data_IF_176020373539
#
_entry.id   IF_176020373539
#
_cell.length_a   1.000
_cell.length_b   1.000
_cell.length_c   1.000
_cell.angle_alpha   90.00
_cell.angle_beta   90.00
_cell.angle_gamma   90.00
#
_symmetry.space_group_name_H-M   'P 1'
#
loop_
_entity.id
_entity.type
_entity.pdbx_description
1 polymer ?
#
# COMPACT_ATOMS: atom_id res chain seq x y z
N UNK A 1 6.69 32.29 4.03
CA UNK A 1 6.93 31.04 4.50
C UNK A 1 7.36 31.07 5.62
N UNK A 2 7.79 31.74 6.74
CA UNK A 2 7.21 32.21 8.05
C UNK A 2 6.29 31.47 8.83
N UNK A 3 5.11 32.01 7.83
CA UNK A 3 3.05 31.25 8.33
C UNK A 3 2.94 30.12 8.25
N UNK A 4 4.00 29.45 7.15
CA UNK A 4 3.66 28.22 6.77
C UNK A 4 4.17 27.26 7.69
N UNK A 5 5.96 27.79 8.01
CA UNK A 5 6.72 27.11 9.12
C UNK A 5 5.71 26.99 10.55
N UNK A 6 5.72 28.12 11.03
CA UNK A 6 4.31 27.77 12.23
C UNK A 6 3.04 26.81 12.33
N UNK A 7 2.29 26.54 10.84
CA UNK A 7 1.06 25.80 11.16
C UNK A 7 1.98 23.97 11.05
N UNK A 8 3.29 24.08 10.52
CA UNK A 8 4.06 22.58 10.25
C UNK A 8 4.05 22.34 11.99
N UNK A 9 4.38 23.01 12.58
CA UNK A 9 5.29 23.10 14.38
C UNK A 9 3.75 22.78 14.76
N UNK A 10 2.50 23.43 14.80
CA UNK A 10 1.39 23.44 15.86
C UNK A 10 0.78 22.12 15.21
N UNK A 11 1.07 21.93 13.52
CA UNK A 11 -0.03 20.44 13.47
C UNK A 11 1.01 19.15 13.86
N UNK A 12 2.03 19.27 14.13
CA UNK A 12 3.04 18.13 14.99
C UNK A 12 2.91 18.53 16.45
N UNK A 13 2.48 19.70 17.05
CA UNK A 13 2.64 19.42 18.27
C UNK A 13 1.27 18.83 18.72
N UNK A 14 0.25 19.14 17.89
CA UNK A 14 -1.19 18.40 18.36
C UNK A 14 -1.58 16.98 18.03
N UNK A 15 -0.49 16.88 16.67
CA UNK A 15 -0.62 14.80 16.80
C UNK A 15 0.20 14.44 18.33
N UNK A 16 1.35 15.19 18.54
CA UNK A 16 1.92 14.73 19.75
C UNK A 16 1.08 14.63 20.79
N UNK A 17 0.30 15.32 21.10
CA UNK A 17 -0.78 15.95 22.23
C UNK A 17 -1.08 14.32 22.19
N UNK A 18 -1.69 13.56 21.12
CA UNK A 18 -2.68 12.24 20.98
C UNK A 18 -2.07 11.19 21.66
N UNK A 19 -2.69 10.32 22.38
CA UNK A 19 -2.36 8.73 23.15
C UNK A 19 -2.12 8.02 22.26
N UNK A 20 -0.96 7.07 22.26
CA UNK A 20 -0.42 5.99 21.58
C UNK A 20 -1.41 5.12 20.92
N UNK A 21 -2.53 4.95 22.54
CA UNK A 21 -3.38 3.79 22.21
C UNK A 21 -4.54 4.19 21.17
N UNK A 22 -4.45 5.12 20.44
CA UNK A 22 -5.26 5.61 19.27
C UNK A 22 -5.99 4.28 18.54
N UNK A 23 -7.12 3.75 18.92
CA UNK A 23 -7.72 3.19 17.29
C UNK A 23 -7.73 3.66 16.35
N UNK A 24 -7.78 4.74 16.02
CA UNK A 24 -7.56 5.34 14.45
C UNK A 24 -5.92 4.65 14.12
N UNK A 25 -5.21 5.22 14.75
CA UNK A 25 -3.63 4.75 14.31
C UNK A 25 -3.47 3.48 14.72
N UNK A 26 -3.94 2.95 15.25
CA UNK A 26 -4.16 1.23 15.19
C UNK A 26 -4.89 0.61 13.87
N UNK A 27 -5.70 1.23 13.40
CA UNK A 27 -6.54 0.87 11.91
C UNK A 27 -5.28 1.69 11.12
N UNK A 28 -4.74 2.66 11.04
CA UNK A 28 -4.47 3.23 9.56
C UNK A 28 -2.87 2.23 9.40
N UNK A 29 -2.46 1.73 11.00
CA UNK A 29 -1.28 0.73 10.64
C UNK A 29 -1.72 -0.73 10.13
N UNK A 30 -2.63 -1.04 11.15
CA UNK A 30 -2.96 -2.40 10.56
C UNK A 30 -3.08 -2.07 8.85
N UNK A 31 -4.10 -1.58 8.32
CA UNK A 31 -4.09 -1.55 6.97
C UNK A 31 -2.89 -1.14 5.97
N UNK A 32 -1.62 -0.28 6.29
CA UNK A 32 -0.40 -0.41 5.85
C UNK A 32 0.30 -1.64 6.19
N UNK A 33 0.39 -2.32 7.19
CA UNK A 33 0.86 -3.56 7.40
C UNK A 33 0.30 -4.55 6.17
N UNK A 34 -0.94 -4.91 6.83
CA UNK A 34 -1.58 -5.68 5.58
C UNK A 34 -1.23 -5.43 4.23
N UNK A 35 -1.27 -3.84 3.93
CA UNK A 35 -0.53 -3.58 2.50
C UNK A 35 0.56 -3.91 2.03
N UNK A 36 1.57 -4.06 3.01
CA UNK A 36 3.29 -4.47 2.42
C UNK A 36 3.27 -5.84 2.80
N UNK A 37 1.97 -6.44 3.58
CA UNK A 37 1.90 -8.36 3.42
C UNK A 37 1.66 -8.61 2.29
N UNK A 38 0.65 -7.87 1.66
CA UNK A 38 0.24 -8.35 0.18
C UNK A 38 1.34 -8.11 -1.10
N UNK A 39 1.72 -6.79 -1.09
CA UNK A 39 3.07 -6.33 -1.91
C UNK A 39 3.50 -7.56 -1.74
N UNK A 40 4.48 -8.18 -0.38
CA UNK A 40 5.35 -8.85 0.04
C UNK A 40 5.21 -10.53 -0.77
N UNK A 41 3.36 -11.11 -0.97
CA UNK A 41 3.47 -11.97 -1.00
C UNK A 41 3.23 -12.18 -3.02
N UNK A 42 3.25 -10.89 -3.46
CA UNK A 42 3.05 -10.56 -5.06
C UNK A 42 3.96 -10.60 -5.79
N UNK A 43 5.07 -9.81 -4.24
CA UNK A 43 6.52 -9.66 -5.33
C UNK A 43 6.94 -11.01 -5.41
N UNK A 44 6.61 -11.80 -4.58
CA UNK A 44 7.58 -13.38 -4.93
C UNK A 44 7.04 -14.49 -5.17
N UNK A 45 5.39 -14.40 -5.46
CA UNK A 45 4.39 -15.02 -6.30
C UNK A 45 5.14 -15.61 -7.40
N UNK A 46 5.79 -14.74 -8.18
CA UNK A 46 6.22 -15.22 -9.75
C UNK A 46 7.32 -16.29 -9.85
N UNK A 47 8.16 -16.35 -8.76
CA UNK A 47 8.80 -17.21 -8.85
C UNK A 47 8.86 -18.57 -8.20
N UNK A 48 7.87 -18.65 -7.19
CA UNK A 48 7.32 -20.21 -6.99
C UNK A 48 6.33 -20.80 -8.25
N UNK A 49 5.73 -19.71 -9.05
CA UNK A 49 4.97 -20.47 -10.31
C UNK A 49 5.66 -20.94 -11.46
N UNK A 50 7.13 -20.39 -11.18
CA UNK A 50 7.89 -20.66 -12.54
C UNK A 50 7.71 -21.75 -13.39
N UNK A 51 7.53 -22.64 -12.52
CA UNK A 51 7.72 -24.59 -12.87
C UNK A 51 6.30 -24.95 -13.90
N UNK A 52 5.09 -24.01 -12.95
CA UNK A 52 3.95 -24.24 -13.80
C UNK A 52 3.95 -23.53 -15.21
N UNK A 53 4.71 -21.80 -14.99
CA UNK A 53 4.64 -21.44 -16.08
C UNK A 53 5.17 -21.66 -16.98
N UNK A 54 6.61 -22.63 -16.93
CA UNK A 54 7.63 -23.07 -17.78
C UNK A 54 6.79 -24.28 -18.45
N UNK A 55 6.00 -25.44 -17.59
CA UNK A 55 5.39 -25.95 -18.21
C UNK A 55 4.39 -25.65 -19.20
N UNK A 56 3.23 -24.51 -19.28
CA UNK A 56 2.33 -23.84 -20.02
C UNK A 56 3.15 -23.17 -21.12
N UNK A 57 4.28 -22.42 -21.20
CA UNK A 57 4.86 -21.92 -22.28
C UNK A 57 6.00 -22.53 -22.99
N UNK A 58 6.60 -24.03 -22.64
CA UNK A 58 7.65 -24.50 -23.04
C UNK A 58 8.76 -23.90 -23.04
N UNK A 59 8.90 -22.86 -21.97
CA UNK A 59 10.36 -22.17 -21.36
C UNK A 59 10.94 -22.52 -20.20
N UNK A 60 12.43 -22.62 -20.09
CA UNK A 60 13.24 -22.94 -19.12
C UNK A 60 12.74 -22.01 -17.47
N UNK A 61 12.40 -22.61 -16.86
CA UNK A 61 11.87 -22.44 -15.31
C UNK A 61 12.81 -21.42 -14.80
N UNK A 62 14.80 -21.97 -15.13
CA UNK A 62 15.13 -20.87 -14.73
C UNK A 62 15.39 -19.98 -15.40
N UNK A 63 14.97 -19.73 -16.81
CA UNK A 63 14.77 -18.24 -17.70
C UNK A 63 13.33 -17.90 -17.43
N UNK A 64 12.69 -18.38 -17.12
CA UNK A 64 11.47 -17.49 -16.43
C UNK A 64 11.80 -16.81 -14.85
N UNK A 65 12.36 -17.48 -14.21
CA UNK A 65 12.96 -16.98 -12.67
C UNK A 65 13.57 -15.64 -12.63
N UNK A 66 14.79 -16.27 -13.89
CA UNK A 66 15.70 -14.92 -14.17
C UNK A 66 15.38 -13.90 -14.78
N UNK A 67 13.98 -13.97 -16.07
CA UNK A 67 13.89 -12.88 -16.80
C UNK A 67 12.41 -12.18 -15.95
N UNK A 68 11.87 -12.96 -16.08
CA UNK A 68 10.73 -11.87 -15.03
C UNK A 68 11.03 -11.83 -13.56
N UNK A 69 11.77 -12.05 -13.02
CA UNK A 69 12.39 -11.08 -11.73
C UNK A 69 13.10 -10.24 -12.29
N UNK A 70 13.83 -10.12 -13.10
CA UNK A 70 14.62 -9.24 -14.01
C UNK A 70 13.49 -7.92 -14.43
N UNK A 71 12.41 -8.35 -14.65
CA UNK A 71 11.53 -7.31 -15.44
C UNK A 71 10.63 -6.76 -14.16
N UNK A 72 10.11 -7.48 -13.47
CA UNK A 72 9.27 -7.11 -11.99
C UNK A 72 9.93 -6.38 -11.49
N UNK A 73 11.76 -6.66 -11.19
CA UNK A 73 11.97 -5.65 -9.93
C UNK A 73 12.68 -4.47 -11.07
N UNK A 74 13.05 -4.74 -12.47
CA UNK A 74 13.65 -3.23 -13.04
C UNK A 74 12.00 -2.32 -13.27
N UNK A 75 10.96 -2.95 -13.66
CA UNK A 75 9.51 -2.06 -13.52
C UNK A 75 9.48 -1.65 -11.92
N UNK A 76 9.68 -2.57 -11.17
CA UNK A 76 9.26 -1.75 -9.82
C UNK A 76 10.18 -0.79 -9.23
N UNK A 77 11.75 -0.59 -9.84
CA UNK A 77 12.18 0.58 -9.58
C UNK A 77 11.70 1.93 -10.56
N UNK A 78 11.43 1.47 -11.43
CA UNK A 78 10.58 2.73 -12.44
C UNK A 78 9.06 2.92 -11.76
N UNK A 79 8.57 2.29 -11.41
CA UNK A 79 7.36 2.28 -10.38
C UNK A 79 7.94 3.69 -8.91
N UNK A 80 8.83 3.14 -8.70
CA UNK A 80 9.33 3.86 -7.52
C UNK A 80 9.45 5.10 -7.46
N UNK A 81 10.14 5.43 -8.94
CA UNK A 81 10.79 6.73 -8.92
C UNK A 81 9.00 7.07 -9.54
N UNK A 82 8.93 6.97 -10.44
CA UNK A 82 7.08 7.43 -10.71
C UNK A 82 6.19 7.86 -9.45
N UNK A 83 6.19 6.83 -8.67
CA UNK A 83 5.93 6.84 -7.37
C UNK A 83 6.12 8.15 -6.44
N UNK A 84 7.23 8.18 -6.04
CA UNK A 84 7.95 9.06 -5.57
C UNK A 84 7.67 11.06 -6.30
N UNK A 85 7.62 10.59 -7.53
CA UNK A 85 6.80 12.40 -8.30
C UNK A 85 5.71 12.22 -7.91
N UNK A 86 4.76 11.51 -7.61
CA UNK A 86 2.81 11.54 -7.93
C UNK A 86 3.12 11.47 -6.48
N UNK A 87 3.98 10.74 -5.10
CA UNK A 87 3.35 11.42 -4.12
C UNK A 87 3.80 12.92 -3.77
N UNK A 88 4.63 13.19 -4.21
CA UNK A 88 4.77 14.94 -3.58
C UNK A 88 3.93 15.68 -4.85
N UNK A 89 3.35 15.54 -5.47
CA UNK A 89 2.65 16.00 -5.84
C UNK A 89 1.00 15.77 -6.16
N UNK A 90 0.52 14.79 -5.88
CA UNK A 90 -1.38 13.85 -5.35
C UNK A 90 -1.88 13.45 -4.55
N UNK A 91 -0.33 13.35 -3.75
CA UNK A 91 -0.64 13.19 -2.30
C UNK A 91 -0.44 11.41 -2.15
N UNK A 92 -0.32 11.70 -0.83
CA UNK A 92 0.18 9.92 -0.51
C UNK A 92 -1.15 8.89 -0.43
N UNK A 93 -1.99 9.24 -0.19
CA UNK A 93 -3.45 8.47 -0.09
C UNK A 93 -4.00 8.14 -1.67
N UNK A 94 -3.82 9.18 -3.04
CA UNK A 94 -4.23 8.73 -4.24
C UNK A 94 -3.54 7.69 -4.39
N UNK A 95 -1.94 7.96 -4.58
CA UNK A 95 -0.96 7.33 -4.94
C UNK A 95 -0.88 5.40 -4.10
N UNK A 96 -1.00 5.39 -2.96
CA UNK A 96 -1.63 4.28 -1.40
C UNK A 96 -2.51 3.49 -2.29
N UNK A 97 -3.49 4.18 -3.11
CA UNK A 97 -4.78 3.51 -3.96
C UNK A 97 -4.54 2.99 -5.09
N UNK A 98 -3.73 3.44 -6.14
CA UNK A 98 -3.50 3.70 -7.20
C UNK A 98 -2.59 2.12 -7.52
N UNK A 99 -1.70 2.69 -7.19
CA UNK A 99 -0.45 1.26 -6.78
C UNK A 99 -0.85 0.32 -6.46
N UNK A 100 -1.89 -0.13 -5.43
CA UNK A 100 -2.75 -1.41 -5.43
C UNK A 100 -3.58 -1.60 -6.72
N UNK A 101 -4.33 -1.09 -7.17
CA UNK A 101 -4.58 -1.15 -8.65
C UNK A 101 -4.33 -1.17 -9.58
N UNK A 102 -2.91 -0.71 -10.12
CA UNK A 102 -2.14 -1.11 -11.36
C UNK A 102 -1.09 -2.98 -10.67
N UNK A 103 -1.14 -2.76 -9.56
CA UNK A 103 -0.57 -4.22 -9.58
C UNK A 103 -1.78 -5.58 -9.53
N UNK A 104 -2.71 -4.66 -9.00
CA UNK A 104 -3.94 -6.18 -9.27
C UNK A 104 -4.28 -6.29 -10.46
N UNK A 105 -4.16 -5.17 -11.43
CA UNK A 105 -4.77 -5.82 -13.12
C UNK A 105 -3.11 -6.14 -13.95
N UNK A 106 -2.36 -6.39 -13.42
CA UNK A 106 -0.98 -6.64 -13.65
C UNK A 106 -1.14 -8.33 -13.11
N UNK A 107 -1.45 -8.55 -11.98
CA UNK A 107 -1.46 -9.99 -11.33
C UNK A 107 -2.41 -10.03 -12.11
N UNK A 108 -3.75 -9.96 -12.38
CA UNK A 108 -5.05 -10.41 -13.35
C UNK A 108 -4.45 -10.94 -15.01
N UNK A 109 -3.55 -9.77 -15.22
CA UNK A 109 -2.62 -10.17 -17.11
C UNK A 109 -1.89 -11.63 -16.69
N UNK A 110 -1.20 -11.64 -15.80
CA UNK A 110 -0.24 -12.47 -15.68
C UNK A 110 -1.19 -14.28 -15.19
N UNK A 111 -2.54 -14.01 -14.44
CA UNK A 111 -2.99 -14.99 -14.06
C UNK A 111 -4.18 -15.39 -15.32
N UNK A 112 -4.06 -14.88 -16.27
CA UNK A 112 -4.68 -15.46 -17.26
C UNK A 112 -3.92 -14.79 -18.83
N UNK A 113 -2.93 -15.28 -18.27
CA UNK A 113 -1.81 -14.77 -19.61
C UNK A 113 -2.11 -15.97 -20.71
N UNK A 114 -2.27 -15.76 -22.09
CA UNK A 114 -2.36 -17.18 -23.24
C UNK A 114 -1.18 -17.43 -23.91
N UNK A 115 0.04 -16.70 -23.38
CA UNK A 115 1.51 -16.76 -23.77
C UNK A 115 2.33 -16.01 -23.50
N UNK A 116 3.72 -16.27 -22.87
CA UNK A 116 4.69 -15.93 -22.36
C UNK A 116 5.18 -14.40 -22.55
N UNK A 117 4.73 -13.62 -23.77
CA UNK A 117 4.65 -12.35 -23.79
C UNK A 117 4.04 -11.71 -23.19
N UNK A 118 2.53 -12.18 -22.86
CA UNK A 118 1.48 -11.20 -22.11
C UNK A 118 1.58 -11.84 -20.46
N UNK A 119 2.15 -13.17 -20.27
CA UNK A 119 2.46 -12.53 -18.87
C UNK A 119 3.75 -11.92 -18.07
N UNK A 120 4.83 -11.52 -19.51
CA UNK A 120 6.01 -10.75 -18.52
C UNK A 120 5.12 -9.08 -18.93
N UNK A 121 4.19 -9.13 -19.36
CA UNK A 121 4.16 -7.66 -20.03
C UNK A 121 2.99 -7.57 -18.59
N UNK A 122 2.15 -8.78 -17.74
CA UNK A 122 1.34 -8.40 -16.61
C UNK A 122 2.30 -8.34 -15.47
N UNK A 123 3.62 -8.56 -15.47
CA UNK A 123 4.50 -8.79 -14.88
C UNK A 123 5.23 -7.31 -14.13
N UNK A 124 5.65 -6.91 -15.86
CA UNK A 124 6.18 -5.15 -15.92
C UNK A 124 5.06 -4.49 -15.19
N UNK A 125 3.70 -4.54 -15.60
CA UNK A 125 2.76 -3.84 -14.93
C UNK A 125 2.49 -4.04 -13.26
N UNK A 126 3.00 -4.98 -12.81
CA UNK A 126 2.70 -5.30 -11.79
C UNK A 126 4.19 -4.98 -10.92
N UNK A 127 5.10 -4.79 -11.72
CA UNK A 127 6.35 -3.99 -10.93
C UNK A 127 5.79 -2.70 -10.75
N UNK A 128 5.46 -2.04 -12.18
CA UNK A 128 5.03 -0.63 -11.69
C UNK A 128 4.12 -0.63 -10.92
N UNK A 129 3.06 -0.91 -10.62
CA UNK A 129 2.70 -1.18 -8.90
C UNK A 129 3.13 -1.39 -7.52
N UNK A 130 4.02 -2.19 -7.52
CA UNK A 130 4.98 -2.76 -6.16
C UNK A 130 5.93 -1.15 -5.95
N UNK A 131 6.36 -0.26 -6.91
CA UNK A 131 7.61 0.25 -6.47
C UNK A 131 7.44 1.17 -5.63
N UNK A 132 5.75 1.54 -5.31
CA UNK A 132 5.63 3.25 -4.59
C UNK A 132 5.34 2.28 -3.18
N UNK A 133 4.66 1.13 -2.94
CA UNK A 133 4.37 0.65 -1.38
C UNK A 133 4.24 0.99 -0.11
N UNK A 134 5.53 0.71 -0.21
CA UNK A 134 6.60 0.62 1.10
C UNK A 134 6.59 1.87 1.15
N UNK A 135 7.54 2.71 0.42
CA UNK A 135 7.96 3.79 0.35
C UNK A 135 7.04 4.92 0.96
N UNK A 136 5.76 4.72 0.27
CA UNK A 136 4.48 5.67 0.64
C UNK A 136 4.17 5.42 1.79
N UNK A 137 3.96 4.15 2.11
CA UNK A 137 3.26 3.32 3.77
C UNK A 137 4.31 4.08 4.81
N UNK A 138 5.61 3.88 4.92
CA UNK A 138 6.26 4.40 5.58
C UNK A 138 6.30 6.25 5.56
N UNK A 139 6.03 6.62 4.63
CA UNK A 139 6.27 8.10 5.08
C UNK A 139 4.53 8.23 5.61
N UNK A 140 3.74 7.82 4.93
CA UNK A 140 2.44 8.05 5.50
C UNK A 140 2.68 7.91 7.30
N UNK A 141 2.70 7.21 7.70
CA UNK A 141 3.02 7.03 8.62
C UNK A 141 4.06 7.74 9.28
N UNK A 142 5.04 8.17 9.43
CA UNK A 142 5.81 9.15 9.38
C UNK A 142 5.70 10.22 9.71
N UNK A 143 4.53 10.67 8.97
CA UNK A 143 3.84 11.84 8.70
C UNK A 143 2.59 12.14 9.23
N UNK A 144 1.64 10.98 10.01
CA UNK A 144 0.66 10.87 10.70
C UNK A 144 0.50 10.65 12.03
N UNK A 145 1.86 9.48 12.52
CA UNK A 145 2.50 9.32 13.83
C UNK A 145 2.89 10.39 15.15
N UNK A 146 2.32 10.02 15.93
CA UNK A 146 3.59 11.30 17.09
C UNK A 146 4.71 10.76 16.79
N UNK A 147 5.93 11.95 17.27
CA UNK A 147 7.28 11.90 17.07
C UNK A 147 7.74 10.87 18.09
N UNK A 148 7.44 10.64 19.40
CA UNK A 148 7.43 9.65 20.08
C UNK A 148 7.74 8.26 20.20
N UNK A 149 6.45 7.89 19.13
CA UNK A 149 6.27 6.23 18.92
C UNK A 149 6.26 6.35 17.75
N UNK A 150 6.81 7.24 16.04
CA UNK A 150 6.81 7.09 14.93
C UNK A 150 7.91 6.13 14.53
N UNK A 151 9.20 5.87 15.62
CA UNK A 151 10.27 4.86 15.56
C UNK A 151 9.30 3.77 15.21
N UNK A 152 8.93 3.35 16.60
CA UNK A 152 7.66 2.11 16.83
C UNK A 152 6.96 1.25 15.92
N UNK A 153 6.67 2.73 15.21
CA UNK A 153 5.44 2.35 14.30
C UNK A 153 6.43 2.14 13.14
N UNK A 154 7.20 2.54 12.53
CA UNK A 154 8.13 2.80 11.54
C UNK A 154 8.77 1.13 10.99
N UNK A 155 8.99 0.47 12.68
CA UNK A 155 9.55 -0.69 12.78
C UNK A 155 8.53 -1.85 12.54
N UNK A 156 7.04 -1.54 13.21
CA UNK A 156 6.10 -2.34 12.73
C UNK A 156 5.23 -2.47 11.25
N UNK A 157 5.63 -1.34 10.74
CA UNK A 157 5.24 -1.51 9.04
C UNK A 157 6.36 -2.73 7.86
N UNK A 158 7.40 -3.18 8.58
CA UNK A 158 8.14 -4.10 8.43
C UNK A 158 7.92 -5.88 8.79
N UNK A 159 7.15 -5.96 9.68
CA UNK A 159 6.33 -6.98 10.09
C UNK A 159 5.93 -7.65 9.34
N UNK A 160 4.93 -6.55 7.79
CA UNK A 160 3.87 -7.43 6.77
C UNK A 160 4.64 -7.91 5.78
N UNK A 161 6.11 -7.41 5.53
CA UNK A 161 6.70 -8.06 4.34
C UNK A 161 7.38 -9.35 4.42
N UNK A 162 7.49 -9.36 5.72
CA UNK A 162 7.89 -10.63 6.85
C UNK A 162 7.11 -11.63 6.82
N UNK A 163 5.95 -11.28 7.04
CA UNK A 163 5.00 -12.20 7.19
C UNK A 163 4.58 -12.73 5.70
N UNK A 164 4.36 -11.69 5.11
CA UNK A 164 4.09 -12.11 3.77
C UNK A 164 5.00 -12.93 2.98
N UNK A 165 6.42 -13.06 3.11
CA UNK A 165 7.07 -14.00 2.63
C UNK A 165 7.24 -15.42 3.17
N UNK A 166 6.45 -15.03 4.42
CA UNK A 166 6.40 -16.82 4.90
C UNK A 166 5.19 -16.94 4.08
N UNK A 167 3.93 -16.14 3.79
CA UNK A 167 2.36 -16.68 3.69
C UNK A 167 3.12 -17.02 1.74
N UNK A 168 3.24 -16.63 1.16
CA UNK A 168 3.35 -16.71 0.11
C UNK A 168 3.76 -18.27 -0.46
N UNK A 169 4.63 -18.74 0.66
CA UNK A 169 5.30 -19.71 0.63
C UNK A 169 4.04 -21.03 1.11
N UNK A 170 3.80 -20.95 1.92
CA UNK A 170 1.99 -21.81 2.61
C UNK A 170 1.50 -21.76 1.44
N UNK A 171 1.02 -20.54 0.75
CA UNK A 171 0.34 -20.50 -0.15
C UNK A 171 0.83 -21.12 -1.42
N UNK A 172 2.02 -21.43 -1.66
CA UNK A 172 2.44 -22.40 -2.93
C UNK A 172 2.90 -23.07 -2.40
N UNK A 173 2.89 -23.58 -1.70
CA UNK A 173 2.40 -25.32 -0.97
C UNK A 173 0.98 -25.87 -0.82
N UNK A 174 0.16 -25.28 -0.48
CA UNK A 174 -1.39 -25.05 -1.17
C UNK A 174 -1.73 -25.15 -2.55
N UNK A 175 -1.61 -24.04 -3.23
CA UNK A 175 -1.76 -24.43 -4.84
C UNK A 175 -1.06 -24.92 -5.77
N UNK A 176 0.21 -25.29 -5.64
CA UNK A 176 1.56 -26.09 -6.36
C UNK A 176 2.27 -26.84 -5.93
N UNK A 177 1.68 -27.73 -4.86
CA UNK A 177 2.59 -28.55 -4.12
C UNK A 177 0.97 -29.74 -4.12
N UNK A 178 1.06 -30.90 -3.33
CA UNK A 178 -0.06 -31.90 -2.71
C UNK A 178 -1.01 -31.49 -3.73
N UNK A 179 -1.84 -30.29 -3.25
CA UNK A 179 -3.36 -30.12 -3.67
C UNK A 179 -3.43 -29.31 -5.10
N UNK A 180 -2.59 -29.64 -5.63
CA UNK A 180 -2.50 -28.95 -7.12
C UNK A 180 -3.74 -29.58 -7.68
N UNK A 181 -4.04 -30.88 -7.94
CA UNK A 181 -5.02 -31.53 -8.36
C UNK A 181 -6.31 -30.66 -8.09
N UNK A 182 -6.72 -30.49 -7.07
CA UNK A 182 -7.78 -29.60 -6.68
C UNK A 182 -8.18 -28.54 -7.25
N UNK A 183 -6.88 -27.77 -7.64
CA UNK A 183 -6.56 -26.25 -8.62
C UNK A 183 -6.90 -27.00 -10.00
N UNK A 184 -7.06 -27.54 -10.32
CA UNK A 184 -6.81 -27.89 -12.13
C UNK A 184 -5.40 -28.77 -12.32
N UNK A 185 -5.07 -28.99 -11.53
CA UNK A 185 -3.26 -29.70 -12.07
C UNK A 185 -2.38 -27.81 -12.62
N UNK A 186 -1.08 -29.13 -13.18
CA UNK A 186 -0.34 -27.89 -13.29
C UNK A 186 -0.41 -27.41 -14.50
N UNK A 187 -1.72 -27.06 -15.28
CA UNK A 187 -2.32 -26.40 -16.34
C UNK A 187 -3.16 -24.93 -15.53
N UNK A 188 -3.68 -25.11 -14.30
CA UNK A 188 -4.64 -24.34 -13.89
C UNK A 188 -4.39 -23.23 -12.23
N UNK A 189 -3.66 -24.85 -11.62
CA UNK A 189 -3.22 -24.18 -9.85
C UNK A 189 -2.30 -22.97 -10.47
N UNK A 190 -1.20 -23.09 -10.84
CA UNK A 190 -0.55 -21.60 -10.81
C UNK A 190 -1.21 -20.49 -11.30
N UNK A 191 -2.23 -20.29 -12.13
CA UNK A 191 -3.03 -18.99 -12.33
C UNK A 191 -3.69 -19.19 -11.91
N UNK A 192 -4.39 -19.84 -10.74
CA UNK A 192 -5.54 -19.75 -9.31
C UNK A 192 -4.26 -18.94 -8.28
N UNK A 193 -3.17 -19.46 -8.14
CA UNK A 193 -2.00 -19.06 -7.02
C UNK A 193 -1.34 -17.49 -7.38
N UNK A 194 -1.45 -17.09 -8.55
CA UNK A 194 -1.32 -15.49 -9.06
C UNK A 194 -2.30 -14.58 -9.04
N UNK A 195 -3.53 -15.59 -9.31
CA UNK A 195 -4.75 -14.71 -9.54
C UNK A 195 -5.23 -14.55 -7.64
N UNK A 196 -5.11 -15.47 -7.13
CA UNK A 196 -5.73 -15.15 -5.31
C UNK A 196 -5.89 -14.20 -4.86
N UNK A 197 -4.81 -13.36 -5.08
CA UNK A 197 -4.12 -12.32 -4.34
C UNK A 197 -5.43 -10.97 -4.68
N UNK A 198 -5.65 -11.06 -6.26
CA UNK A 198 -6.75 -10.06 -6.56
C UNK A 198 -7.71 -9.77 -5.79
N UNK A 199 -8.40 -10.24 -4.95
CA UNK A 199 -9.30 -10.61 -3.69
C UNK A 199 -9.08 -9.96 -3.00
N UNK A 200 -8.04 -10.05 -1.99
CA UNK A 200 -7.36 -9.51 -0.87
C UNK A 200 -6.96 -7.94 -1.09
N UNK A 201 -6.68 -7.48 -2.33
CA UNK A 201 -5.81 -6.61 -2.48
C UNK A 201 -7.34 -6.06 -3.20
N UNK A 202 -8.52 -6.25 -3.53
CA UNK A 202 -9.84 -5.66 -4.26
C UNK A 202 -10.12 -4.96 -2.35
N UNK A 203 -10.49 -5.75 -1.83
CA UNK A 203 -10.83 -5.61 -0.33
C UNK A 203 -9.75 -4.69 0.43
N UNK A 204 -8.80 -4.53 0.51
CA UNK A 204 -7.89 -3.47 0.92
C UNK A 204 -8.70 -1.83 -0.08
N UNK A 205 -7.95 -2.18 -1.00
CA UNK A 205 -8.66 -1.21 -1.97
C UNK A 205 -9.82 0.00 -1.06
N UNK A 206 -11.13 -1.37 -1.64
CA UNK A 206 -12.06 -0.35 -0.27
C UNK A 206 -12.10 -0.03 1.21
N UNK A 207 -10.79 -0.97 1.88
CA UNK A 207 -10.47 -0.40 3.17
C UNK A 207 -9.46 0.99 3.43
N UNK A 208 -8.57 1.21 2.10
CA UNK A 208 -7.89 1.97 2.08
C UNK A 208 -8.74 3.93 1.82
N UNK A 209 -9.63 3.34 1.35
CA UNK A 209 -10.82 5.33 1.20
C UNK A 209 -11.03 5.57 2.50
N UNK A 210 -10.67 4.98 3.83
CA UNK A 210 -10.75 5.54 5.28
C UNK A 210 -9.55 6.44 5.58
N UNK A 211 -8.48 5.59 4.97
CA UNK A 211 -6.99 6.25 5.13
C UNK A 211 -7.24 7.84 4.93
N UNK A 212 -7.26 8.91 5.80
CA UNK A 212 -6.75 10.04 5.20
C UNK A 212 -5.45 10.30 4.62
N UNK A 213 -5.75 11.71 4.18
CA UNK A 213 -4.79 12.07 3.80
C UNK A 213 -3.46 13.10 5.13
N UNK A 214 -2.51 12.64 4.29
CA UNK A 214 -1.19 13.63 5.58
C UNK A 214 -1.84 15.07 6.28
N UNK A 215 -1.71 15.02 7.33
CA UNK A 215 -1.72 16.81 7.80
C UNK A 215 -0.48 17.53 7.42
N UNK A 216 0.66 17.13 7.04
CA UNK A 216 1.92 17.24 6.43
C UNK A 216 1.84 17.73 5.03
N UNK A 217 1.35 17.05 4.29
CA UNK A 217 0.95 16.74 2.89
C UNK A 217 0.03 18.18 2.71
N UNK A 218 -1.24 17.89 3.63
CA UNK A 218 -2.39 19.18 3.60
C UNK A 218 -1.84 20.34 3.70
N UNK A 219 -1.11 20.87 4.67
CA UNK A 219 -0.37 22.22 4.57
C UNK A 219 0.61 22.30 3.57
N UNK A 220 1.14 21.60 2.81
CA UNK A 220 2.63 21.81 1.79
C UNK A 220 1.56 22.21 0.97
N UNK A 221 0.16 21.49 0.77
CA UNK A 221 -0.29 22.21 -0.33
C UNK A 221 -1.39 23.35 -0.49
N UNK A 222 -1.10 23.83 0.66
CA UNK A 222 -2.02 25.41 1.12
C UNK A 222 -3.55 24.69 1.75
N UNK A 223 -3.63 23.77 1.92
CA UNK A 223 -5.43 22.83 2.71
C UNK A 223 -5.24 23.20 3.96
N UNK A 224 -5.14 24.05 4.60
CA UNK A 224 -5.26 24.01 6.11
C UNK A 224 -6.33 23.32 6.75
N UNK A 225 -7.75 23.77 6.42
CA UNK A 225 -8.49 23.30 6.89
C UNK A 225 -8.96 21.82 6.80
N UNK A 226 -8.55 21.33 5.70
CA UNK A 226 -8.38 19.92 5.60
C UNK A 226 -7.31 19.02 6.56
N UNK A 227 -6.37 19.38 7.25
CA UNK A 227 -5.11 19.18 7.85
C UNK A 227 -6.33 18.94 9.09
N UNK A 228 -6.39 20.34 9.78
CA UNK A 228 -7.27 20.71 10.89
C UNK A 228 -8.12 19.78 11.07
N UNK A 229 -9.20 19.12 10.13
CA UNK A 229 -10.19 18.29 10.39
C UNK A 229 -9.45 16.70 10.77
N UNK A 230 -8.38 16.44 9.68
CA UNK A 230 -7.78 15.36 10.02
C UNK A 230 -6.87 15.27 11.32
N UNK A 231 -6.49 16.42 11.87
CA UNK A 231 -5.50 16.08 13.05
C UNK A 231 -6.86 15.62 14.24
N UNK A 232 -8.09 16.75 14.31
CA UNK A 232 -9.33 16.49 14.99
C UNK A 232 -9.79 15.38 15.09
N UNK A 233 -9.93 14.45 13.62
CA UNK A 233 -10.35 13.22 13.52
C UNK A 233 -9.68 12.65 14.17
N UNK A 234 -8.33 12.59 14.42
CA UNK A 234 -7.57 11.41 14.79
C UNK A 234 -7.49 11.77 16.11
N UNK A 235 -7.50 12.93 17.00
CA UNK A 235 -7.76 13.41 18.78
C UNK A 235 -9.39 12.72 19.14
N UNK A 236 -9.50 12.63 18.15
CA UNK A 236 -11.19 11.73 19.03
C UNK A 236 -11.18 10.29 18.62
N UNK A 237 -10.25 9.92 18.38
CA UNK A 237 -10.20 8.41 18.27
C UNK A 237 -11.10 7.65 17.20
N UNK A 238 -11.30 8.64 15.64
CA UNK A 238 -12.49 8.22 15.05
C UNK A 238 -11.63 8.13 13.54
N UNK A 239 -12.09 7.36 12.76
CA UNK A 239 -12.24 7.06 11.46
C UNK A 239 -12.40 7.19 10.19
N UNK A 240 -13.23 8.70 9.85
CA UNK A 240 -14.52 8.77 8.78
C UNK A 240 -14.26 8.71 7.34
N UNK A 241 -14.93 8.13 6.57
CA UNK A 241 -14.40 8.30 5.21
C UNK A 241 -14.04 9.78 4.80
N UNK A 242 -12.67 10.01 3.97
CA UNK A 242 -12.61 11.41 4.10
C UNK A 242 -13.29 12.42 2.74
N UNK A 243 -14.15 11.65 1.91
CA UNK A 243 -15.40 12.24 1.54
C UNK A 243 -16.63 12.77 2.66
N UNK A 244 -16.35 12.69 3.65
CA UNK A 244 -17.73 13.33 4.72
C UNK A 244 -16.55 14.25 5.91
N UNK A 245 -15.18 14.36 5.48
CA UNK A 245 -14.75 15.01 6.54
C UNK A 245 -14.86 16.27 6.78
N UNK A 246 -14.90 16.77 5.52
CA UNK A 246 -15.41 18.55 5.56
C UNK A 246 -17.05 18.89 6.06
N UNK A 247 -18.17 17.52 5.74
CA UNK A 247 -19.04 18.00 6.44
C UNK A 247 -19.21 17.63 7.69
N UNK A 248 -18.52 17.14 8.28
CA UNK A 248 -18.45 16.86 9.54
C UNK A 248 -17.50 17.35 10.19
N UNK A 249 -16.81 18.09 10.27
CA UNK A 249 -16.20 19.33 10.88
C UNK A 249 -16.30 20.39 10.31
N UNK A 250 -17.42 21.52 11.17
CA UNK A 250 -17.45 22.61 11.20
C UNK A 250 -15.88 23.68 11.05
N UNK A 251 -15.39 23.77 9.91
CA UNK A 251 -13.66 24.41 9.84
C UNK A 251 -13.94 26.06 10.40
N UNK A 252 -15.30 26.48 10.79
CA UNK A 252 -14.69 27.84 11.25
C UNK A 252 -14.96 27.35 12.94
N UNK A 253 -16.09 26.49 13.55
CA UNK A 253 -15.65 26.44 14.80
C UNK A 253 -14.35 25.56 14.86
N UNK A 254 -13.49 24.93 13.94
CA UNK A 254 -12.19 24.39 14.26
C UNK A 254 -10.95 25.35 14.51
N UNK A 255 -10.77 26.68 13.70
CA UNK A 255 -10.36 28.12 13.57
C UNK A 255 -10.66 28.78 14.88
N UNK A 256 -11.62 28.81 15.46
CA UNK A 256 -11.57 29.66 16.77
C UNK A 256 -11.60 28.82 18.03
N UNK A 257 -11.52 27.84 17.71
CA UNK A 257 -10.90 26.36 18.95
C UNK A 257 -9.46 26.57 19.40
N UNK A 258 -8.70 26.79 18.03
CA UNK A 258 -7.01 27.03 17.90
C UNK A 258 -6.98 28.67 18.67
N UNK A 259 -7.37 29.33 18.05
CA UNK A 259 -7.15 30.89 18.87
C UNK A 259 -7.26 30.94 19.92
N UNK A 260 -7.47 30.23 20.85
CA UNK A 260 -8.26 30.36 22.13
C UNK A 260 -6.84 29.23 22.79
N UNK A 261 -5.82 28.79 21.92
CA UNK A 261 -5.18 27.83 22.41
C UNK A 261 -3.65 28.01 21.97
N UNK A 262 -3.72 29.73 21.03
CA UNK A 262 -2.13 30.45 20.92
C UNK A 262 -2.60 31.89 21.70
#
# INVERSE_FOLDING_TARGET
>A
MEERSNMYDIGRIELDRISKNNRAFSIIMLLVVLGTFFDAIEQYNAGYAATGVSAAFHISAAAISTQVEFITFGFMAVGGLMAGYMGDNLGRRFLYSFNLGIYAIGALISALSVNYIMFLLGRMVVGLGLGGEIAIGLTLISEIMPTRIRSQFTGIVNVGPGFGIFAVAVLALLFLGPYEGIFGGPYLAWRWFLGVLILPALLILVYRRYIPETPRFLISKGRQDEAFAVIKMLSEDKLIPVKRLKSYYNINELKNSINIMI
#
